data_IF_561420550380
#
_entry.id   IF_561420550380
#
_cell.length_a   1.000
_cell.length_b   1.000
_cell.length_c   1.000
_cell.angle_alpha   90.00
_cell.angle_beta   90.00
_cell.angle_gamma   90.00
#
_symmetry.space_group_name_H-M   'P 1'
#
loop_
_entity.id
_entity.type
_entity.pdbx_description
1 polymer ?
#
# COMPACT_ATOMS: atom_id res chain seq x y z
N UNK A 1 7.64 -34.78 -34.22
CA UNK A 1 7.63 -35.37 -33.21
C UNK A 1 8.20 -35.23 -31.75
N UNK A 2 8.86 -35.45 -31.88
CA UNK A 2 9.78 -35.47 -30.25
C UNK A 2 9.60 -34.19 -29.91
N UNK A 3 9.99 -32.93 -30.20
CA UNK A 3 9.53 -31.49 -29.87
C UNK A 3 8.32 -31.39 -29.15
N UNK A 4 6.98 -31.95 -29.50
CA UNK A 4 5.74 -31.84 -28.93
C UNK A 4 5.46 -32.64 -27.85
N UNK A 5 5.96 -34.22 -27.79
CA UNK A 5 5.92 -34.96 -26.70
C UNK A 5 7.01 -33.94 -25.42
N UNK A 6 7.81 -33.29 -25.80
CA UNK A 6 8.95 -32.41 -24.81
C UNK A 6 7.95 -31.23 -23.75
N UNK A 7 7.09 -30.89 -24.63
CA UNK A 7 6.52 -29.98 -24.03
C UNK A 7 4.96 -30.47 -23.50
N UNK A 8 4.60 -31.22 -23.80
CA UNK A 8 3.25 -32.05 -23.17
C UNK A 8 4.01 -32.25 -21.67
N UNK A 9 5.37 -33.01 -21.82
CA UNK A 9 5.99 -33.42 -20.66
C UNK A 9 6.45 -32.64 -19.33
N UNK A 10 6.62 -31.25 -20.05
CA UNK A 10 6.77 -29.64 -19.68
C UNK A 10 5.82 -29.83 -18.88
N UNK A 11 4.70 -29.52 -19.26
CA UNK A 11 3.76 -28.69 -19.22
C UNK A 11 2.93 -29.41 -17.62
N UNK A 12 2.87 -31.18 -18.14
CA UNK A 12 2.09 -31.61 -16.92
C UNK A 12 3.64 -31.72 -16.18
N UNK A 13 4.16 -31.96 -15.94
CA UNK A 13 5.35 -31.10 -14.59
C UNK A 13 5.06 -30.38 -14.08
N UNK A 14 4.96 -28.57 -14.54
CA UNK A 14 4.84 -27.46 -14.32
C UNK A 14 3.37 -27.52 -13.77
N UNK A 15 2.24 -28.44 -14.11
CA UNK A 15 0.91 -28.65 -13.55
C UNK A 15 1.13 -29.31 -12.26
N UNK A 16 1.87 -30.66 -12.09
CA UNK A 16 1.93 -31.33 -11.08
C UNK A 16 2.94 -30.31 -10.08
N UNK A 17 3.49 -29.79 -10.40
CA UNK A 17 4.25 -28.60 -9.45
C UNK A 17 3.75 -27.73 -8.58
N UNK A 18 2.53 -27.35 -9.68
CA UNK A 18 1.84 -26.28 -9.47
C UNK A 18 0.89 -26.69 -8.05
N UNK A 19 0.63 -28.12 -8.65
CA UNK A 19 -0.40 -28.64 -7.68
C UNK A 19 -0.13 -28.31 -6.53
N UNK A 20 1.18 -28.98 -6.28
CA UNK A 20 2.03 -30.35 -5.19
C UNK A 20 2.17 -28.59 -4.26
N UNK A 21 1.87 -27.06 -4.95
CA UNK A 21 2.18 -25.98 -4.12
C UNK A 21 1.13 -25.24 -3.49
N UNK A 22 -0.09 -26.12 -3.89
CA UNK A 22 -1.57 -25.65 -3.57
C UNK A 22 -1.89 -26.81 -2.35
N UNK A 23 -1.40 -27.97 -2.36
CA UNK A 23 -1.96 -29.02 -1.23
C UNK A 23 -0.32 -29.35 -0.36
N UNK A 24 0.57 -28.38 -0.52
CA UNK A 24 0.97 -28.46 0.43
C UNK A 24 0.92 -27.55 2.12
N UNK A 25 0.42 -28.62 3.33
CA UNK A 25 -0.16 -27.75 4.03
C UNK A 25 1.45 -26.88 4.85
N UNK A 26 0.57 -26.12 5.17
CA UNK A 26 1.48 -24.70 6.11
C UNK A 26 2.52 -25.49 6.96
N UNK A 27 3.08 -25.14 7.34
CA UNK A 27 3.73 -25.44 8.18
C UNK A 27 3.07 -25.08 9.54
N UNK A 28 3.24 -26.04 10.76
CA UNK A 28 2.62 -25.74 11.69
C UNK A 28 3.26 -25.14 12.91
N UNK A 29 3.21 -23.49 13.34
CA UNK A 29 3.85 -22.93 14.07
C UNK A 29 4.55 -23.42 14.98
N UNK A 30 5.50 -23.22 15.37
CA UNK A 30 6.69 -23.67 16.51
C UNK A 30 6.09 -23.18 17.61
N UNK A 31 5.37 -21.52 17.88
CA UNK A 31 4.73 -20.92 18.89
C UNK A 31 3.48 -20.43 18.40
N UNK A 32 2.86 -20.07 19.82
CA UNK A 32 1.71 -19.00 19.07
C UNK A 32 1.99 -17.41 19.19
N UNK A 33 1.25 -16.93 18.61
CA UNK A 33 1.40 -15.26 18.60
C UNK A 33 1.13 -14.88 20.42
N UNK A 34 2.28 -14.01 20.69
CA UNK A 34 1.92 -13.71 22.15
C UNK A 34 0.22 -12.68 21.81
N UNK A 35 -0.06 -12.91 23.11
CA UNK A 35 -1.63 -12.15 23.15
C UNK A 35 -1.34 -10.60 22.95
N UNK A 36 -0.23 -10.09 23.52
CA UNK A 36 0.36 -8.30 22.87
C UNK A 36 0.24 -8.37 21.79
N UNK A 37 0.61 -8.76 21.10
CA UNK A 37 0.54 -8.97 19.27
C UNK A 37 -0.37 -9.07 18.89
N UNK A 38 -1.26 -10.15 18.82
CA UNK A 38 -2.50 -10.58 18.44
C UNK A 38 -3.61 -9.42 18.80
N UNK A 39 -3.53 -8.85 20.27
CA UNK A 39 -4.73 -8.37 20.67
C UNK A 39 -4.22 -6.45 20.31
N UNK A 40 -3.04 -5.93 19.77
CA UNK A 40 -2.29 -4.41 19.57
C UNK A 40 -3.11 -4.34 18.67
N UNK A 41 -3.24 -2.81 18.58
CA UNK A 41 -4.26 -2.17 17.43
C UNK A 41 -3.26 -2.53 15.97
N UNK A 42 -3.96 -2.55 15.05
CA UNK A 42 -3.44 -2.07 13.98
C UNK A 42 -2.81 -1.24 13.25
N UNK A 43 -1.50 -0.96 12.64
CA UNK A 43 -1.28 -0.01 12.32
C UNK A 43 -0.39 0.85 11.13
N UNK A 44 -1.34 1.72 10.50
CA UNK A 44 -1.08 1.86 8.79
C UNK A 44 -0.44 2.98 8.80
N UNK A 45 0.70 3.72 8.56
CA UNK A 45 0.80 4.93 7.70
C UNK A 45 0.51 4.42 6.15
N UNK A 46 0.47 6.29 5.73
CA UNK A 46 0.36 6.54 4.02
C UNK A 46 1.82 7.21 3.80
N UNK A 47 1.95 7.12 2.96
CA UNK A 47 2.83 8.18 2.30
C UNK A 47 2.35 8.89 1.22
N UNK A 48 1.68 9.66 0.88
CA UNK A 48 1.10 10.34 -0.40
C UNK A 48 1.70 11.17 -1.00
N UNK A 49 2.28 11.62 -1.97
CA UNK A 49 3.01 12.87 -2.80
C UNK A 49 2.84 13.71 -1.89
N UNK A 50 2.07 14.32 -1.17
CA UNK A 50 1.70 15.39 -0.42
C UNK A 50 1.79 15.38 1.12
N UNK A 51 1.05 14.37 1.69
CA UNK A 51 1.15 14.17 3.37
C UNK A 51 0.98 12.69 3.53
N UNK A 52 1.41 12.47 5.05
CA UNK A 52 1.11 11.39 5.23
C UNK A 52 0.00 10.99 6.51
N UNK A 53 -0.57 10.13 6.85
CA UNK A 53 -2.18 9.81 7.41
C UNK A 53 -1.40 8.57 8.36
N UNK A 54 -2.73 8.27 9.34
CA UNK A 54 -2.94 7.20 10.31
C UNK A 54 -4.15 6.62 10.58
N UNK A 55 -4.47 5.38 10.72
CA UNK A 55 -5.76 4.60 10.59
C UNK A 55 -7.01 5.06 11.96
N UNK A 56 -6.56 4.94 12.88
CA UNK A 56 -7.34 5.76 13.64
C UNK A 56 -7.05 7.35 13.53
N UNK A 57 -8.29 8.48 13.20
CA UNK A 57 -7.74 9.58 12.12
C UNK A 57 -6.88 10.31 13.39
N UNK A 58 -5.91 9.98 14.07
CA UNK A 58 -5.45 10.85 14.78
C UNK A 58 -4.52 11.44 14.54
N UNK A 59 -3.89 11.30 13.20
CA UNK A 59 -2.86 12.73 12.75
C UNK A 59 -2.71 12.44 11.16
N UNK A 60 -3.07 13.37 10.56
CA UNK A 60 -2.07 14.27 9.39
C UNK A 60 -1.19 14.72 9.30
N UNK A 61 -0.17 14.36 8.84
CA UNK A 61 1.45 15.27 8.98
C UNK A 61 1.64 15.63 7.67
N UNK A 62 1.60 17.19 7.33
CA UNK A 62 1.59 17.59 6.28
C UNK A 62 3.02 17.75 5.82
N UNK A 63 3.43 17.12 4.16
CA UNK A 63 4.70 16.75 3.86
C UNK A 63 5.67 18.05 4.34
N UNK A 64 6.56 18.32 4.73
CA UNK A 64 7.36 19.41 4.53
C UNK A 64 7.78 19.84 3.52
N UNK A 65 8.72 20.92 3.00
CA UNK A 65 9.45 21.35 1.89
C UNK A 65 10.17 20.28 0.83
N UNK A 66 11.03 19.83 1.75
CA UNK A 66 11.67 18.78 1.77
C UNK A 66 11.03 17.42 0.81
N UNK A 67 10.12 17.35 1.51
CA UNK A 67 9.83 16.06 1.31
C UNK A 67 8.54 15.89 0.05
N UNK A 68 7.91 17.16 -0.26
CA UNK A 68 7.18 17.55 -1.53
C UNK A 68 8.36 17.79 -2.71
N UNK A 69 9.24 18.17 -2.65
CA UNK A 69 10.19 18.25 -3.42
C UNK A 69 11.10 16.70 -3.80
N UNK A 70 11.17 16.08 -2.93
CA UNK A 70 11.74 14.72 -3.33
C UNK A 70 10.79 13.99 -3.79
N UNK A 71 9.30 13.90 -3.05
CA UNK A 71 8.31 13.23 -3.84
C UNK A 71 7.96 13.82 -5.84
N UNK A 72 8.03 14.86 -5.79
CA UNK A 72 8.05 15.45 -7.14
C UNK A 72 9.30 15.28 -7.77
N UNK A 73 10.19 15.34 -7.64
CA UNK A 73 11.71 14.52 -8.25
C UNK A 73 11.38 13.47 -8.50
N UNK A 74 10.94 12.45 -7.69
CA UNK A 74 10.87 11.13 -7.77
C UNK A 74 9.78 10.57 -9.30
N UNK A 75 8.93 11.46 -9.31
CA UNK A 75 7.89 11.31 -10.50
C UNK A 75 8.31 12.29 -11.51
N UNK A 76 9.08 13.02 -11.40
CA UNK A 76 9.80 13.87 -13.06
C UNK A 76 11.05 13.46 -13.20
N UNK A 77 11.16 12.71 -12.45
CA UNK A 77 12.87 11.83 -12.64
C UNK A 77 13.21 10.77 -12.18
N UNK A 78 12.46 10.02 -12.85
CA UNK A 78 12.55 8.58 -11.97
C UNK A 78 14.46 8.05 -12.44
N UNK A 79 14.86 8.23 -10.98
CA UNK A 79 16.63 8.23 -11.40
C UNK A 79 16.81 6.56 -12.42
N UNK A 80 17.66 6.82 -13.68
CA UNK A 80 18.12 6.05 -14.25
C UNK A 80 18.78 4.29 -13.65
N UNK A 81 17.64 3.43 -13.86
CA UNK A 81 18.22 2.45 -13.22
C UNK A 81 19.64 2.36 -13.37
N UNK A 82 20.49 2.59 -12.32
CA UNK A 82 21.97 2.51 -12.59
C UNK A 82 22.55 1.59 -12.82
N UNK A 83 23.05 0.81 -13.61
CA UNK A 83 23.78 -0.23 -14.15
C UNK A 83 24.83 -0.49 -12.87
N UNK A 84 25.23 0.65 -12.46
CA UNK A 84 26.48 0.33 -11.83
C UNK A 84 25.95 -0.32 -10.32
N UNK A 85 24.86 0.07 -10.03
CA UNK A 85 23.58 -0.42 -8.62
C UNK A 85 23.42 -1.57 -8.98
N UNK A 86 22.59 -1.60 -10.03
CA UNK A 86 22.72 -3.73 -10.17
C UNK A 86 23.63 -4.39 -9.76
N UNK A 87 25.26 -3.82 -10.78
CA UNK A 87 26.33 -4.57 -10.47
C UNK A 87 26.72 -4.74 -9.12
N UNK A 88 26.64 -3.57 -8.01
CA UNK A 88 27.24 -3.70 -6.65
C UNK A 88 25.85 -4.63 -5.71
N UNK A 89 24.75 -4.54 -6.66
CA UNK A 89 23.65 -5.33 -6.21
C UNK A 89 24.10 -6.53 -5.80
N UNK A 90 24.18 -7.18 -6.86
CA UNK A 90 24.75 -8.42 -7.68
C UNK A 90 25.70 -8.77 -6.62
N UNK A 91 27.03 -7.65 -6.16
CA UNK A 91 28.17 -8.27 -6.02
C UNK A 91 28.10 -8.20 -4.71
N UNK A 92 27.29 -7.45 -4.01
CA UNK A 92 26.41 -7.57 -2.59
C UNK A 92 25.69 -9.01 -2.20
N UNK A 93 25.33 -9.37 -2.99
CA UNK A 93 24.43 -10.56 -3.06
C UNK A 93 25.49 -11.53 -3.02
N UNK A 94 26.49 -11.56 -3.27
CA UNK A 94 27.39 -12.55 -3.23
C UNK A 94 28.90 -12.37 -2.42
N UNK A 95 28.91 -10.81 -1.50
CA UNK A 95 29.98 -11.28 -0.64
C UNK A 95 29.13 -10.64 0.64
N UNK A 96 29.57 -11.51 1.76
CA UNK A 96 28.60 -11.00 3.25
C UNK A 96 29.09 -10.01 3.35
N UNK A 97 28.78 -8.90 2.72
CA UNK A 97 29.34 -7.60 3.41
C UNK A 97 27.80 -7.07 3.84
N UNK A 98 27.41 -7.25 5.24
CA UNK A 98 26.40 -6.50 5.52
C UNK A 98 25.78 -5.28 4.80
N UNK A 99 24.83 -5.40 4.85
CA UNK A 99 23.66 -4.52 3.87
C UNK A 99 24.47 -3.32 5.30
N UNK A 100 24.17 -3.29 6.52
CA UNK A 100 24.51 -2.46 7.49
C UNK A 100 26.11 -1.53 6.97
N UNK A 101 26.63 -2.07 6.07
CA UNK A 101 28.02 -1.81 6.21
C UNK A 101 28.39 -0.66 4.80
N UNK A 102 27.65 -0.98 4.44
CA UNK A 102 27.26 -0.09 3.19
C UNK A 102 26.35 0.91 3.20
N UNK A 103 25.38 0.77 4.40
CA UNK A 103 24.90 2.10 4.54
C UNK A 103 25.48 2.85 5.60
N UNK A 104 26.59 2.37 6.27
CA UNK A 104 27.36 2.94 7.40
C UNK A 104 28.28 3.63 6.17
N UNK A 105 28.93 3.29 5.56
CA UNK A 105 29.68 3.97 4.16
C UNK A 105 29.22 5.16 3.75
N UNK A 106 27.78 4.83 3.07
CA UNK A 106 27.07 5.40 2.80
C UNK A 106 27.05 6.95 3.13
N UNK A 107 26.30 6.71 4.41
CA UNK A 107 26.22 7.95 5.19
C UNK A 107 27.52 8.68 5.95
N UNK A 108 28.63 7.58 6.37
CA UNK A 108 30.42 8.70 5.98
C UNK A 108 30.33 9.46 5.21
N UNK A 109 30.53 8.61 3.78
CA UNK A 109 30.51 9.90 2.93
C UNK A 109 30.02 10.91 2.70
N UNK A 110 28.58 10.97 3.04
CA UNK A 110 27.57 12.48 2.52
C UNK A 110 28.21 13.09 3.85
N UNK A 111 28.39 13.04 5.06
CA UNK A 111 29.23 13.79 6.35
C UNK A 111 30.40 14.26 5.66
N UNK A 112 31.17 14.32 4.61
CA UNK A 112 32.25 14.78 4.00
C UNK A 112 32.12 15.53 3.08
N UNK A 113 30.64 16.28 3.32
CA UNK A 113 30.46 17.62 2.51
C UNK A 113 29.73 17.59 0.98
N UNK A 114 29.24 16.72 0.26
CA UNK A 114 28.65 17.03 -0.67
C UNK A 114 27.05 16.13 -0.30
N UNK A 115 26.20 17.22 -0.64
CA UNK A 115 24.75 16.38 -0.92
C UNK A 115 24.02 16.64 -0.22
N UNK A 116 22.58 17.00 -0.61
CA UNK A 116 21.35 17.02 -0.03
C UNK A 116 20.82 15.92 0.96
N UNK A 117 19.95 16.08 1.63
CA UNK A 117 19.69 14.95 2.70
C UNK A 117 19.11 13.84 1.61
N UNK A 118 19.48 12.35 2.16
CA UNK A 118 19.22 11.25 1.39
C UNK A 118 17.47 11.36 1.73
N UNK A 119 16.94 10.18 0.56
CA UNK A 119 15.57 9.84 0.87
C UNK A 119 15.25 9.11 2.03
N UNK A 120 15.75 8.60 2.19
CA UNK A 120 15.98 7.91 3.61
C UNK A 120 15.44 8.81 4.88
N UNK A 121 16.41 10.05 4.63
CA UNK A 121 15.85 10.60 5.97
C UNK A 121 14.66 11.68 5.77
N UNK A 122 14.89 12.04 4.32
CA UNK A 122 13.32 12.69 4.31
C UNK A 122 12.43 11.91 4.69
N UNK A 123 12.03 10.73 4.22
CA UNK A 123 10.81 9.54 4.75
C UNK A 123 11.02 9.91 6.08
N UNK A 124 12.16 9.39 6.99
CA UNK A 124 12.56 9.14 8.55
C UNK A 124 11.81 10.17 8.98
N UNK A 125 12.43 11.53 8.75
CA UNK A 125 11.69 12.72 9.49
C UNK A 125 10.34 12.93 9.19
N UNK A 126 9.15 12.45 8.50
CA UNK A 126 8.15 12.41 8.12
C UNK A 126 7.56 11.46 9.07
N UNK A 127 8.09 9.77 8.86
CA UNK A 127 7.73 9.07 9.34
C UNK A 127 7.81 8.92 11.30
N UNK A 128 8.30 9.27 11.42
CA UNK A 128 8.96 10.20 13.03
C UNK A 128 7.86 10.86 13.67
N UNK A 129 7.30 11.70 12.59
CA UNK A 129 6.57 12.23 12.90
C UNK A 129 5.06 12.06 13.12
N UNK A 130 4.68 11.22 12.38
CA UNK A 130 3.51 10.09 11.90
C UNK A 130 3.98 9.39 13.40
N UNK A 131 4.76 8.42 13.76
CA UNK A 131 5.20 7.63 14.95
C UNK A 131 4.92 8.60 16.24
N UNK A 132 5.54 9.27 16.46
CA UNK A 132 5.26 10.14 17.63
C UNK A 132 3.61 10.71 17.88
N UNK A 133 2.94 11.18 16.81
CA UNK A 133 1.61 11.47 17.22
C UNK A 133 1.09 10.15 17.56
N UNK A 134 1.27 9.10 16.99
CA UNK A 134 0.18 7.80 16.57
C UNK A 134 0.63 6.92 18.32
N UNK A 135 2.17 7.02 18.52
CA UNK A 135 2.05 6.73 19.98
C UNK A 135 1.45 7.65 20.99
N UNK A 136 1.64 8.43 20.92
CA UNK A 136 0.99 9.32 21.92
C UNK A 136 -0.36 9.33 22.37
N UNK A 137 -1.51 9.06 21.09
CA UNK A 137 -2.66 8.66 20.95
C UNK A 137 -3.13 7.51 21.10
N UNK A 138 -2.32 6.31 21.32
CA UNK A 138 -2.70 4.54 21.47
C UNK A 138 -1.86 4.72 22.81
N UNK A 139 -1.23 5.34 23.59
CA UNK A 139 -0.90 5.61 24.50
C UNK A 139 0.38 4.00 24.86
N UNK A 140 1.51 3.83 23.39
CA UNK A 140 1.80 2.54 23.44
C UNK A 140 3.11 2.91 22.93
N UNK A 141 4.41 2.18 22.54
CA UNK A 141 5.32 2.01 21.86
C UNK A 141 5.01 1.27 20.70
N UNK A 142 5.34 1.71 18.90
CA UNK A 142 5.10 1.41 18.14
C UNK A 142 6.12 0.00 17.90
N UNK A 143 5.79 -0.92 17.49
CA UNK A 143 6.90 -1.87 17.25
C UNK A 143 6.81 -2.48 15.92
N UNK A 144 6.07 -2.55 15.09
CA UNK A 144 5.49 -2.68 14.05
C UNK A 144 4.40 -2.28 13.18
N UNK A 145 4.97 -1.63 11.54
CA UNK A 145 3.65 -1.10 10.76
C UNK A 145 3.48 -1.48 9.57
N UNK A 146 2.44 -1.20 9.01
CA UNK A 146 2.16 -0.97 7.55
C UNK A 146 2.45 0.29 6.95
N UNK A 147 3.09 0.34 5.54
CA UNK A 147 3.20 1.39 5.03
C UNK A 147 3.00 1.46 3.58
N UNK A 148 1.55 2.09 3.03
CA UNK A 148 1.10 2.34 1.99
C UNK A 148 1.72 3.33 1.26
N UNK A 149 2.35 3.19 -0.18
CA UNK A 149 2.94 4.59 -1.02
C UNK A 149 2.32 4.12 -2.33
N UNK A 150 2.55 5.39 -2.99
CA UNK A 150 2.22 5.54 -4.40
C UNK A 150 2.89 4.72 -5.20
N UNK A 151 2.69 4.34 -6.17
CA UNK A 151 3.38 3.41 -7.09
C UNK A 151 4.60 4.06 -8.25
N UNK A 152 5.40 4.83 -7.05
CA UNK A 152 6.39 5.93 -8.11
C UNK A 152 7.53 4.33 -7.64
N UNK A 153 7.97 4.07 -9.19
CA UNK A 153 8.74 3.40 -9.20
C UNK A 153 10.07 3.30 -9.06
N UNK A 154 10.45 4.72 -8.49
CA UNK A 154 11.92 5.04 -7.97
C UNK A 154 11.61 5.51 -6.55
N UNK A 155 10.71 5.12 -5.77
CA UNK A 155 10.27 4.74 -4.68
C UNK A 155 10.39 3.36 -4.16
N UNK A 156 11.55 2.97 -3.73
CA UNK A 156 12.14 1.92 -3.47
C UNK A 156 11.44 1.25 -2.17
N UNK A 157 11.20 0.03 -2.03
CA UNK A 157 10.25 -0.13 -0.52
C UNK A 157 11.49 -0.12 0.50
N UNK A 158 12.64 -0.59 0.09
CA UNK A 158 13.91 -0.59 0.53
C UNK A 158 14.41 0.52 1.57
N UNK A 159 14.00 1.76 0.94
CA UNK A 159 14.14 3.02 0.72
C UNK A 159 12.76 3.26 2.10
N UNK A 160 11.62 2.72 2.21
CA UNK A 160 11.16 2.87 2.88
C UNK A 160 11.42 2.26 4.77
N UNK A 161 11.85 0.83 4.09
CA UNK A 161 12.11 -0.04 5.47
C UNK A 161 13.44 0.16 6.20
N UNK A 162 14.42 1.10 5.39
CA UNK A 162 15.18 1.94 6.08
C UNK A 162 15.42 2.83 6.54
N UNK A 163 14.26 3.76 6.51
CA UNK A 163 13.59 4.88 7.57
C UNK A 163 12.80 4.66 8.37
N UNK A 164 12.34 3.53 8.10
CA UNK A 164 11.28 3.02 9.50
C UNK A 164 12.84 1.95 10.72
N UNK A 165 13.40 1.38 9.96
CA UNK A 165 14.66 0.73 11.29
C UNK A 165 15.14 1.93 11.87
N UNK A 166 15.70 3.10 10.90
CA UNK A 166 16.05 4.34 11.87
C UNK A 166 15.51 4.51 12.63
N UNK A 167 13.98 4.26 13.19
CA UNK A 167 13.33 4.71 13.71
C UNK A 167 12.81 3.30 14.99
N UNK A 168 13.41 2.84 14.72
CA UNK A 168 13.28 1.12 15.73
C UNK A 168 11.64 0.72 15.25
N UNK A 169 11.66 1.30 13.78
CA UNK A 169 10.16 0.04 13.59
C UNK A 169 10.12 -0.51 12.41
N UNK A 170 9.76 -1.75 12.70
CA UNK A 170 9.62 -3.25 11.80
C UNK A 170 8.41 -2.94 10.89
N UNK A 171 8.09 -3.26 9.57
CA UNK A 171 7.62 -3.35 8.70
C UNK A 171 6.54 -4.94 8.76
N UNK A 172 5.15 -4.67 8.74
CA UNK A 172 4.20 -6.01 8.29
C UNK A 172 4.72 -6.30 6.78
N UNK A 173 4.90 -5.50 6.17
CA UNK A 173 5.45 -5.88 4.39
C UNK A 173 6.94 -7.09 4.22
N UNK A 174 6.55 -7.39 3.12
CA UNK A 174 7.65 -8.22 2.68
C UNK A 174 8.35 -9.31 3.82
N UNK A 175 7.63 -9.75 4.75
CA UNK A 175 8.23 -10.86 6.28
C UNK A 175 7.66 -11.82 5.36
N UNK A 176 7.11 -11.95 4.05
CA UNK A 176 6.66 -13.58 3.71
C UNK A 176 6.44 -13.35 2.54
N UNK A 177 6.94 -14.46 2.12
CA UNK A 177 6.78 -14.56 0.29
C UNK A 177 4.99 -14.98 0.35
N UNK A 178 4.22 -15.32 1.04
CA UNK A 178 2.71 -15.04 0.73
C UNK A 178 2.12 -13.68 0.90
N UNK A 179 2.60 -12.44 0.92
CA UNK A 179 2.11 -11.31 1.73
C UNK A 179 2.65 -10.50 0.66
N UNK A 180 1.70 -9.91 0.12
CA UNK A 180 2.24 -8.35 -0.40
C UNK A 180 4.18 -7.65 0.08
N UNK A 181 4.88 -7.28 -0.71
CA UNK A 181 6.51 -7.06 -0.72
C UNK A 181 6.14 -4.88 -0.22
N UNK A 182 5.20 -4.88 -1.10
CA UNK A 182 4.72 -3.23 -1.03
C UNK A 182 3.45 -3.06 -0.92
N UNK A 183 2.42 -2.27 -0.43
CA UNK A 183 1.38 -1.98 -0.05
C UNK A 183 0.88 -1.36 -1.09
N UNK A 184 0.39 -0.80 -1.97
CA UNK A 184 -0.06 0.65 -3.28
C UNK A 184 -1.04 1.17 -2.40
N UNK A 185 -1.16 2.51 -2.64
CA UNK A 185 -2.62 3.46 -2.34
C UNK A 185 -3.80 3.13 -2.91
N UNK A 186 -3.79 2.65 -4.09
CA UNK A 186 -5.20 2.56 -4.70
C UNK A 186 -5.43 0.81 -4.24
N UNK A 187 -5.06 -0.35 -3.79
CA UNK A 187 -5.33 -1.61 -3.12
C UNK A 187 -5.39 -0.77 -1.95
N UNK A 188 -4.95 -0.53 -1.04
CA UNK A 188 -5.30 0.04 0.39
C UNK A 188 -6.45 0.88 0.46
N UNK A 189 -6.46 1.82 -0.61
CA UNK A 189 -8.42 2.20 -0.62
C UNK A 189 -9.22 1.16 -0.92
N UNK A 190 -8.96 0.64 -1.81
CA UNK A 190 -9.88 -0.18 -2.27
C UNK A 190 -10.29 -1.40 -0.59
N UNK A 191 -9.52 -2.13 0.08
CA UNK A 191 -9.51 -2.43 1.56
C UNK A 191 -10.06 -1.85 2.28
N UNK A 192 -9.77 -0.48 2.49
CA UNK A 192 -10.43 0.70 3.19
C UNK A 192 -12.05 0.89 3.14
N UNK A 193 -12.72 0.85 2.10
CA UNK A 193 -13.90 0.96 1.40
C UNK A 193 -14.55 -0.44 1.27
N UNK A 194 -13.56 -1.65 1.98
CA UNK A 194 -14.14 -3.10 2.59
C UNK A 194 -14.34 -4.02 1.28
N UNK A 195 -13.94 -3.68 0.06
CA UNK A 195 -13.45 -4.41 -1.33
C UNK A 195 -12.26 -5.66 -0.77
N UNK A 196 -11.80 -6.51 -1.98
CA UNK A 196 -11.16 -7.17 -1.78
C UNK A 196 -10.59 -7.70 -0.69
N UNK A 197 -11.38 -8.31 0.35
CA UNK A 197 -10.88 -8.64 1.52
C UNK A 197 -11.56 -9.87 1.60
N UNK A 198 -11.17 -11.60 1.82
CA UNK A 198 -11.50 -12.35 2.22
C UNK A 198 -12.16 -12.67 3.43
N UNK A 199 -12.94 -13.68 3.76
CA UNK A 199 -13.70 -14.14 5.11
C UNK A 199 -12.61 -14.64 5.77
N UNK A 200 -11.59 -15.85 5.20
CA UNK A 200 -11.14 -16.58 6.01
C UNK A 200 -9.72 -15.98 5.38
N UNK A 201 -9.36 -14.78 6.32
CA UNK A 201 -8.06 -14.68 5.54
C UNK A 201 -6.69 -15.55 6.60
N UNK A 202 -6.91 -16.25 7.55
CA UNK A 202 -6.79 -17.26 8.26
C UNK A 202 -5.36 -18.03 7.86
N UNK A 203 -6.24 -18.47 6.48
CA UNK A 203 -5.87 -19.30 5.22
C UNK A 203 -5.45 -18.90 4.09
N UNK A 204 -4.35 -18.37 3.41
CA UNK A 204 -4.48 -17.65 2.20
C UNK A 204 -4.96 -18.29 1.30
N UNK A 205 -4.76 -19.52 1.05
CA UNK A 205 -4.83 -20.57 0.20
C UNK A 205 -6.60 -20.21 -0.05
N UNK A 206 -7.17 -20.75 1.15
CA UNK A 206 -8.61 -20.55 0.95
C UNK A 206 -9.05 -19.03 0.92
N UNK A 207 -8.27 -18.17 1.28
CA UNK A 207 -8.46 -16.37 0.80
C UNK A 207 -8.27 -16.44 -0.56
N UNK A 208 -7.40 -16.78 -1.17
CA UNK A 208 -7.28 -16.88 -2.43
C UNK A 208 -8.21 -17.28 -3.44
N UNK A 209 -8.82 -18.68 -3.12
CA UNK A 209 -9.73 -19.62 -3.67
C UNK A 209 -10.59 -18.56 -3.69
N UNK A 210 -11.66 -17.97 -2.07
CA UNK A 210 -12.81 -17.11 -2.87
C UNK A 210 -12.86 -16.19 -3.69
N UNK A 211 -12.06 -15.71 -4.77
CA UNK A 211 -11.45 -14.63 -5.65
C UNK A 211 -11.32 -15.48 -6.89
N UNK A 212 -11.48 -16.85 -6.79
CA UNK A 212 -10.82 -17.58 -8.01
C UNK A 212 -12.12 -18.04 -8.68
N UNK A 213 -12.69 -17.67 -8.03
CA UNK A 213 -14.09 -18.39 -8.73
C UNK A 213 -14.79 -17.04 -9.47
N UNK A 214 -14.55 -15.98 -9.33
CA UNK A 214 -15.38 -14.53 -9.18
C UNK A 214 -14.46 -14.17 -10.93
N UNK A 215 -15.71 -14.51 -11.63
CA UNK A 215 -15.29 -14.32 -13.16
C UNK A 215 -14.99 -12.40 -13.90
N UNK A 216 -15.16 -11.58 -12.69
CA UNK A 216 -15.00 -10.40 -13.15
C UNK A 216 -13.63 -9.32 -12.14
N UNK A 217 -12.84 -9.16 -13.25
CA UNK A 217 -11.50 -8.83 -13.11
C UNK A 217 -11.99 -7.26 -12.69
N UNK A 218 -12.02 -6.65 -11.04
CA UNK A 218 -12.20 -5.35 -10.87
C UNK A 218 -11.06 -4.52 -11.79
N UNK A 219 -11.41 -3.37 -12.54
CA UNK A 219 -10.48 -2.12 -12.60
C UNK A 219 -10.56 -0.59 -11.51
N UNK A 220 -10.10 -0.55 -11.01
CA UNK A 220 -10.35 0.17 -9.96
C UNK A 220 -9.37 1.87 -10.34
N UNK A 221 -10.28 2.65 -10.67
CA UNK A 221 -10.19 3.96 -10.94
C UNK A 221 -9.88 4.76 -9.26
N UNK A 222 -8.45 5.34 -9.00
CA UNK A 222 -8.01 5.68 -7.70
C UNK A 222 -7.58 7.22 -8.31
N UNK A 223 -8.87 8.38 -7.75
CA UNK A 223 -8.40 9.54 -7.86
C UNK A 223 -8.65 10.23 -6.41
N UNK A 224 -6.91 10.26 -6.16
CA UNK A 224 -6.26 11.35 -5.04
C UNK A 224 -5.99 12.90 -4.96
N UNK A 225 -6.87 13.66 -4.20
CA UNK A 225 -7.06 14.96 -4.54
C UNK A 225 -6.51 15.45 -3.47
N UNK A 226 -5.88 16.84 -3.54
CA UNK A 226 -4.63 17.45 -2.57
C UNK A 226 -4.99 18.92 -2.59
N UNK A 227 -4.03 19.52 -1.97
CA UNK A 227 -4.17 20.91 -1.92
C UNK A 227 -3.23 21.19 -3.59
N UNK A 228 -2.43 20.22 -3.83
CA UNK A 228 -1.23 20.69 -4.51
C UNK A 228 -1.11 20.03 -5.65
N UNK A 229 -1.52 18.62 -5.99
CA UNK A 229 -2.08 17.89 -6.68
C UNK A 229 -2.90 17.19 -7.49
N UNK A 230 -3.34 16.14 -8.42
CA UNK A 230 -4.19 15.74 -8.53
C UNK A 230 -2.68 14.48 -8.78
N UNK A 231 -3.49 13.07 -7.98
CA UNK A 231 -2.79 11.71 -8.35
C UNK A 231 -4.18 11.13 -8.74
N UNK A 232 -3.82 10.18 -10.09
CA UNK A 232 -5.35 9.21 -10.43
C UNK A 232 -3.95 8.20 -10.49
N UNK A 233 -4.43 7.08 -10.53
CA UNK A 233 -4.41 5.89 -11.01
C UNK A 233 -5.22 4.50 -10.85
N UNK A 234 -5.11 3.64 -11.94
CA UNK A 234 -5.98 2.90 -12.55
C UNK A 234 -5.42 1.17 -12.12
N UNK A 235 -5.66 0.77 -10.74
CA UNK A 235 -5.44 -1.25 -10.17
C UNK A 235 -6.24 -1.96 -10.66
N UNK A 236 -5.57 -2.94 -10.74
CA UNK A 236 -6.70 -4.10 -11.47
C UNK A 236 -6.20 -5.66 -10.55
N UNK A 237 -7.05 -5.06 -9.38
CA UNK A 237 -6.49 -6.06 -8.46
C UNK A 237 -6.82 -7.60 -8.55
N UNK A 238 -5.04 -8.73 -8.63
CA UNK A 238 -5.57 -9.87 -9.09
C UNK A 238 -6.64 -10.62 -8.67
N UNK A 239 -7.48 -10.84 -9.33
CA UNK A 239 -9.06 -12.07 -9.21
C UNK A 239 -10.03 -11.00 -8.20
N UNK A 240 -9.68 -9.63 -8.02
CA UNK A 240 -10.02 -8.81 -7.26
C UNK A 240 -9.41 -8.91 -5.54
N UNK A 241 -8.63 -9.73 -5.42
CA UNK A 241 -8.14 -9.52 -4.00
C UNK A 241 -6.91 -7.95 -4.23
N UNK A 242 -7.32 -7.35 -3.25
CA UNK A 242 -6.88 -6.68 -2.77
C UNK A 242 -5.29 -6.69 -1.98
N UNK A 243 -5.07 -7.80 -1.24
CA UNK A 243 -4.14 -7.71 -0.23
C UNK A 243 -2.91 -8.65 -1.28
N UNK A 244 -3.26 -8.86 -2.31
CA UNK A 244 -2.45 -10.25 -3.33
C UNK A 244 -0.95 -10.29 -2.74
N UNK A 245 0.08 -10.93 -2.48
CA UNK A 245 1.21 -11.12 -3.10
C UNK A 245 1.96 -10.12 -3.96
N UNK A 246 1.08 -10.78 -4.79
CA UNK A 246 1.57 -10.20 -6.51
C UNK A 246 0.53 -9.14 -6.72
N UNK A 247 1.06 -7.71 -6.36
CA UNK A 247 0.80 -6.37 -7.13
C UNK A 247 1.22 -5.81 -8.88
N UNK A 248 -0.63 -6.11 -9.62
CA UNK A 248 0.20 -5.46 -10.97
C UNK A 248 0.95 -3.81 -10.79
N UNK A 249 1.92 -3.44 -12.06
CA UNK A 249 1.83 -2.22 -11.65
C UNK A 249 0.93 -1.29 -12.03
N UNK A 250 0.52 0.11 -11.27
CA UNK A 250 -0.09 0.55 -11.49
C UNK A 250 -0.21 2.00 -13.44
N UNK A 251 -0.83 2.06 -13.97
CA UNK A 251 -0.91 3.32 -14.40
C UNK A 251 -1.30 4.91 -14.13
N UNK A 252 -0.70 5.22 -13.95
CA UNK A 252 -0.78 6.83 -13.07
C UNK A 252 -0.08 7.73 -13.67
N UNK A 253 -0.73 8.80 -13.14
CA UNK A 253 -1.05 10.77 -13.45
C UNK A 253 -0.65 11.34 -12.40
N UNK A 254 0.22 11.88 -12.54
CA UNK A 254 0.45 13.08 -11.40
C UNK A 254 0.57 14.55 -12.09
N UNK A 255 -0.64 15.26 -12.06
CA UNK A 255 -0.71 16.86 -11.94
C UNK A 255 -0.61 17.63 -10.70
N UNK A 256 0.36 18.16 -10.71
CA UNK A 256 0.96 19.17 -9.29
C UNK A 256 0.55 20.51 -10.02
N UNK A 257 -0.59 20.95 -10.86
CA UNK A 257 -0.62 22.03 -11.62
C UNK A 257 -1.89 22.03 -11.62
N UNK A 258 -2.88 21.26 -11.09
CA UNK A 258 -4.33 21.08 -10.80
C UNK A 258 -4.54 20.96 -9.09
N UNK A 259 -3.61 21.04 -8.56
CA UNK A 259 -4.48 20.84 -7.30
C UNK A 259 -5.51 21.65 -6.82
N UNK A 260 -5.87 21.30 -5.48
CA UNK A 260 -7.44 22.52 -5.14
C UNK A 260 -6.74 24.39 -4.98
N UNK A 261 -5.39 23.65 -4.03
CA UNK A 261 -5.24 25.64 -4.05
C UNK A 261 -4.57 26.31 -5.74
N UNK A 262 -4.70 25.97 -6.86
CA UNK A 262 -4.16 26.17 -7.89
C UNK A 262 -6.42 26.75 -8.36
N UNK A 263 -7.09 25.59 -8.17
CA UNK A 263 -8.21 25.73 -8.55
C UNK A 263 -9.27 26.96 -8.09
N UNK A 264 -8.72 27.11 -6.71
CA UNK A 264 -9.38 28.22 -5.85
C UNK A 264 -8.46 29.60 -6.15
N UNK A 265 -7.39 29.77 -6.57
CA UNK A 265 -6.57 30.74 -6.89
C UNK A 265 -6.90 31.41 -8.25
N UNK A 266 -7.59 30.20 -9.34
CA UNK A 266 -8.16 30.56 -10.44
C UNK A 266 -8.77 29.79 -11.09
N UNK A 267 -9.85 29.53 -11.03
CA UNK A 267 -11.11 29.41 -11.28
C UNK A 267 -11.45 29.76 -11.98
N UNK A 268 -10.91 29.28 -13.28
CA UNK A 268 -10.98 29.86 -14.62
C UNK A 268 -11.80 28.23 -14.91
N UNK A 269 -12.63 28.61 -16.33
CA UNK A 269 -12.90 27.28 -17.21
C UNK A 269 -11.82 26.48 -17.92
N UNK A 270 -10.71 27.44 -18.34
CA UNK A 270 -9.10 26.84 -18.70
C UNK A 270 -8.57 25.39 -17.59
N UNK A 271 -8.92 26.15 -15.98
CA UNK A 271 -8.40 25.25 -15.11
C UNK A 271 -9.30 24.10 -14.88
N UNK A 272 -10.77 24.39 -15.22
CA UNK A 272 -11.77 22.92 -15.08
C UNK A 272 -11.64 22.26 -15.84
N UNK A 273 -11.52 22.57 -17.51
CA UNK A 273 -11.00 21.72 -18.30
C UNK A 273 -9.69 21.21 -18.54
N UNK A 274 -8.64 21.66 -17.30
CA UNK A 274 -7.51 20.73 -17.30
C UNK A 274 -7.58 20.06 -16.45
N UNK A 275 -8.34 20.02 -15.42
CA UNK A 275 -8.80 19.07 -14.19
C UNK A 275 -9.49 18.25 -14.64
N UNK A 276 -10.55 17.96 -15.76
CA UNK A 276 -11.39 17.11 -15.86
C UNK A 276 -10.50 16.28 -17.44
N UNK A 277 -10.28 17.00 -18.28
CA UNK A 277 -9.01 16.32 -19.03
C UNK A 277 -7.95 14.86 -18.54
N UNK A 278 -7.21 15.44 -17.44
CA UNK A 278 -6.17 14.82 -16.72
C UNK A 278 -7.20 13.95 -15.84
N UNK A 279 -8.25 14.13 -15.33
CA UNK A 279 -9.22 12.55 -15.04
C UNK A 279 -9.78 11.62 -15.77
N UNK A 280 -9.47 11.72 -17.36
CA UNK A 280 -9.81 11.24 -18.28
C UNK A 280 -9.41 10.62 -18.69
N UNK A 281 -7.46 11.02 -18.87
CA UNK A 281 -6.26 9.61 -19.26
C UNK A 281 -6.56 8.58 -19.27
N UNK A 282 -6.33 8.28 -17.97
CA UNK A 282 -6.37 6.53 -17.65
C UNK A 282 -7.58 5.96 -18.25
N UNK A 283 -9.01 6.45 -17.73
CA UNK A 283 -9.60 5.87 -18.35
C UNK A 283 -10.03 5.65 -19.51
N UNK A 284 -10.01 6.49 -20.44
CA UNK A 284 -9.81 6.57 -21.79
C UNK A 284 -8.98 5.71 -22.51
N UNK A 285 -7.71 5.97 -21.51
CA UNK A 285 -6.11 4.69 -22.33
C UNK A 285 -6.66 3.59 -21.89
N UNK A 286 -7.35 2.86 -21.11
CA UNK A 286 -7.62 1.76 -20.10
C UNK A 286 -7.91 0.83 -21.00
N UNK A 287 -7.53 -0.61 -20.72
CA UNK A 287 -8.36 -1.62 -21.97
C UNK A 287 -9.89 -2.17 -20.62
N UNK A 288 -9.13 -1.90 -19.70
CA UNK A 288 -10.72 -2.49 -18.68
C UNK A 288 -11.69 -1.58 -18.34
N UNK A 289 -12.55 -2.01 -18.30
CA UNK A 289 -14.10 -1.63 -17.95
C UNK A 289 -13.91 -0.96 -16.90
N UNK A 290 -13.72 0.37 -16.00
CA UNK A 290 -13.59 0.55 -14.88
C UNK A 290 -14.69 0.39 -14.09
N UNK A 291 -14.69 -0.81 -13.14
CA UNK A 291 -15.90 -0.85 -11.74
C UNK A 291 -15.71 -0.53 -10.78
N UNK A 292 -15.12 0.63 -10.32
CA UNK A 292 -14.78 1.32 -8.78
C UNK A 292 -14.43 2.53 -9.43
N UNK A 293 -14.54 3.49 -9.04
CA UNK A 293 -13.96 4.82 -8.54
C UNK A 293 -13.86 5.12 -7.60
N UNK A 294 -12.41 5.57 -6.92
CA UNK A 294 -12.21 5.98 -4.86
C UNK A 294 -11.61 6.84 -5.21
N UNK A 295 -12.10 7.54 -4.02
CA UNK A 295 -11.80 8.93 -3.46
C UNK A 295 -10.85 8.36 -2.35
N UNK A 296 -9.16 9.39 -2.41
CA UNK A 296 -8.49 9.55 -1.68
C UNK A 296 -7.70 10.90 -1.13
N UNK A 297 -7.57 11.52 -0.42
CA UNK A 297 -6.56 12.71 -0.33
C UNK A 297 -7.74 13.53 0.54
N UNK A 298 -7.00 14.94 1.27
CA UNK A 298 -7.90 15.56 1.86
C UNK A 298 -8.64 16.35 1.11
N UNK A 299 -8.24 16.89 0.23
CA UNK A 299 -9.37 17.85 -0.92
C UNK A 299 -10.45 16.70 -1.75
N UNK A 300 -10.53 15.69 -1.88
CA UNK A 300 -11.37 14.93 -3.07
C UNK A 300 -12.40 15.12 -2.56
N UNK A 301 -12.98 15.63 -1.27
CA UNK A 301 -14.58 16.04 -0.66
C UNK A 301 -15.20 17.35 -1.32
N UNK A 302 -14.00 18.11 -1.95
CA UNK A 302 -14.22 19.27 -2.24
C UNK A 302 -15.46 19.59 -2.82
N UNK A 303 -16.15 20.27 -2.61
CA UNK A 303 -17.51 20.21 -3.97
C UNK A 303 -17.16 21.06 -5.15
N UNK A 304 -16.36 21.78 -5.50
CA UNK A 304 -15.94 21.93 -6.92
C UNK A 304 -15.14 20.89 -7.74
N UNK A 305 -14.43 20.16 -6.58
CA UNK A 305 -13.46 19.14 -7.39
C UNK A 305 -14.79 18.35 -7.54
N UNK A 306 -15.92 18.01 -6.51
CA UNK A 306 -16.79 16.80 -7.07
C UNK A 306 -17.62 16.68 -7.97
N UNK A 307 -17.87 18.09 -8.44
CA UNK A 307 -18.49 18.34 -9.18
C UNK A 307 -17.58 18.18 -11.03
N UNK A 308 -16.50 18.58 -10.60
CA UNK A 308 -15.73 18.55 -12.48
C UNK A 308 -15.26 17.18 -12.43
N UNK A 309 -15.65 15.59 -11.50
CA UNK A 309 -15.12 14.72 -11.58
C UNK A 309 -16.77 14.14 -12.00
N UNK A 310 -17.64 14.61 -11.25
CA UNK A 310 -18.64 13.93 -11.76
C UNK A 310 -19.08 14.05 -13.20
N UNK A 311 -18.95 15.55 -13.37
CA UNK A 311 -18.94 15.62 -14.90
C UNK A 311 -17.63 14.69 -16.13
N UNK A 312 -17.04 15.00 -15.82
CA UNK A 312 -15.75 13.69 -16.16
C UNK A 312 -16.51 12.65 -16.43
N UNK A 313 -17.10 11.99 -15.32
CA UNK A 313 -17.16 10.68 -15.33
C UNK A 313 -18.32 10.39 -15.94
N UNK A 314 -19.13 11.05 -16.19
CA UNK A 314 -20.25 11.11 -17.09
C UNK A 314 -20.09 10.64 -18.45
N UNK A 315 -18.92 11.35 -19.09
CA UNK A 315 -18.27 11.49 -20.51
C UNK A 315 -17.98 9.46 -20.50
N UNK A 316 -17.39 8.73 -19.80
CA UNK A 316 -16.99 7.50 -19.31
C UNK A 316 -18.09 6.83 -19.37
N UNK A 317 -19.52 6.99 -19.39
CA UNK A 317 -20.64 6.57 -19.17
C UNK A 317 -20.49 5.14 -20.21
N UNK A 318 -20.42 5.53 -21.58
CA UNK A 318 -20.32 4.51 -22.52
C UNK A 318 -18.95 2.73 -22.03
N UNK A 319 -18.24 3.44 -21.17
CA UNK A 319 -17.05 2.25 -21.19
C UNK A 319 -16.76 1.60 -19.86
N UNK A 320 -18.01 2.61 -18.42
CA UNK A 320 -18.08 1.94 -17.58
C UNK A 320 -19.26 1.08 -17.55
N UNK A 321 -18.57 0.17 -16.24
CA UNK A 321 -19.67 -0.88 -15.56
C UNK A 321 -21.07 -0.21 -16.22
N UNK A 322 -22.37 -0.60 -16.35
CA UNK A 322 -23.37 -0.16 -15.98
C UNK A 322 -24.07 -1.07 -14.65
N UNK A 323 -23.33 -1.74 -13.74
CA UNK A 323 -22.96 -1.94 -12.73
C UNK A 323 -22.51 -1.16 -11.79
N UNK A 324 -21.54 -0.07 -12.90
CA UNK A 324 -20.74 0.66 -11.80
C UNK A 324 -21.50 0.99 -10.20
N UNK A 325 -20.68 0.04 -9.35
CA UNK A 325 -21.05 0.58 -8.07
C UNK A 325 -20.16 1.87 -7.95
N UNK A 326 -20.80 3.13 -8.29
CA UNK A 326 -20.44 4.33 -8.57
C UNK A 326 -20.55 4.74 -6.86
N UNK A 327 -19.38 4.00 -5.86
CA UNK A 327 -19.45 4.84 -4.65
C UNK A 327 -18.61 5.75 -4.99
N UNK A 328 -18.58 6.66 -6.21
CA UNK A 328 -18.97 8.47 -5.24
C UNK A 328 -19.14 8.38 -3.56
N UNK A 329 -18.21 8.15 -3.19
CA UNK A 329 -18.49 7.99 -1.39
C UNK A 329 -18.74 9.53 -0.94
N UNK A 330 -20.16 9.77 -1.27
CA UNK A 330 -20.51 11.12 -0.92
C UNK A 330 -21.33 10.83 0.24
N UNK A 331 -21.66 9.93 0.83
CA UNK A 331 -23.22 9.37 1.40
C UNK A 331 -22.88 8.63 2.66
N UNK A 332 -22.01 8.08 2.59
CA UNK A 332 -21.91 7.17 4.32
C UNK A 332 -20.63 7.91 4.61
N UNK A 333 -20.94 8.55 5.95
CA UNK A 333 -20.38 9.04 7.19
C UNK A 333 -19.25 8.30 7.24
N UNK A 334 -18.59 7.05 7.03
CA UNK A 334 -18.04 6.16 7.31
C UNK A 334 -16.51 6.07 7.30
N UNK A 335 -15.97 6.50 5.96
CA UNK A 335 -15.07 6.46 5.67
C UNK A 335 -14.69 8.14 5.45
N UNK A 336 -13.38 8.79 5.76
CA UNK A 336 -12.83 9.99 5.62
C UNK A 336 -11.78 9.67 4.59
N UNK A 337 -11.62 10.26 2.76
CA UNK A 337 -10.59 9.98 2.25
C UNK A 337 -9.50 10.16 2.27
N UNK A 338 -9.32 11.41 3.47
CA UNK A 338 -7.84 11.63 3.63
C UNK A 338 -7.33 10.75 4.51
N UNK A 339 -7.76 9.25 5.11
CA UNK A 339 -7.13 8.28 5.48
C UNK A 339 -7.13 7.07 5.40
N UNK A 340 -7.81 7.25 3.99
CA UNK A 340 -8.52 5.90 3.36
C UNK A 340 -7.46 4.92 2.88
N UNK A 341 -6.02 5.00 2.72
CA UNK A 341 -4.98 4.87 2.22
C UNK A 341 -4.64 3.99 3.42
N UNK A 342 -4.27 4.66 4.31
CA UNK A 342 -3.41 4.65 6.41
C UNK A 342 -4.88 3.81 6.42
N UNK A 343 -5.88 3.44 6.38
CA UNK A 343 -6.90 2.76 7.04
C UNK A 343 -6.62 1.08 6.31
N UNK A 344 -6.63 1.74 5.28
CA UNK A 344 -6.31 0.21 4.43
C UNK A 344 -4.90 -0.28 4.92
N UNK A 345 -3.95 0.07 5.15
CA UNK A 345 -2.71 -0.37 5.80
C UNK A 345 -2.84 -0.69 6.96
N UNK A 346 -3.65 -0.02 7.78
CA UNK A 346 -4.16 -1.03 8.98
C UNK A 346 -4.84 -2.21 8.97
N UNK A 347 -5.85 -1.98 8.30
CA UNK A 347 -6.77 -3.36 8.17
C UNK A 347 -5.44 -4.65 7.93
N UNK A 348 -4.64 -4.45 6.67
CA UNK A 348 -3.53 -5.21 6.25
C UNK A 348 -2.78 -5.67 7.46
N UNK A 349 -2.55 -4.33 8.17
CA UNK A 349 -1.38 -4.95 9.62
C UNK A 349 -2.37 -5.93 10.84
N UNK A 350 -3.62 -5.31 10.58
CA UNK A 350 -4.52 -5.72 11.82
C UNK A 350 -4.56 -7.60 11.28
N UNK A 351 -4.58 -7.82 10.23
CA UNK A 351 -4.44 -9.12 9.55
C UNK A 351 -3.14 -9.66 10.22
N UNK A 352 -2.11 -9.16 9.62
CA UNK A 352 -0.74 -9.76 9.71
C UNK A 352 -0.50 -9.88 11.07
N UNK A 353 -1.39 -9.23 12.61
CA UNK A 353 -1.11 -9.83 13.42
C UNK A 353 -1.60 -10.84 14.45
N UNK A 354 -2.93 -11.11 13.90
CA UNK A 354 -3.96 -12.01 13.89
C UNK A 354 -3.35 -13.38 13.50
N UNK A 355 -2.45 -13.71 12.77
CA UNK A 355 -2.18 -14.44 11.38
C UNK A 355 -0.51 -14.10 11.20
N UNK A 356 0.03 -15.37 11.43
CA UNK A 356 1.64 -15.66 11.60
C UNK A 356 1.89 -15.88 9.74
N UNK A 357 3.13 -15.24 8.98
CA UNK A 357 3.48 -15.29 7.98
C UNK A 357 3.66 -16.40 7.53
N UNK A 358 4.39 -17.38 7.81
CA UNK A 358 5.21 -18.65 7.08
C UNK A 358 4.17 -20.00 7.42
N UNK A 359 3.27 -19.82 8.62
CA UNK A 359 2.65 -20.88 9.42
C UNK A 359 1.35 -20.93 9.99
N UNK A 360 0.39 -22.03 9.89
CA UNK A 360 -0.56 -22.16 10.29
C UNK A 360 -0.63 -22.13 11.99
N UNK A 361 -1.32 -21.83 12.98
CA UNK A 361 -1.31 -21.45 14.35
C UNK A 361 -2.08 -23.02 14.89
N UNK A 362 -1.63 -23.93 15.53
CA UNK A 362 -2.79 -24.62 16.17
C UNK A 362 -3.51 -24.56 16.81
N UNK A 363 -4.89 -25.07 16.69
CA UNK A 363 -5.46 -24.77 17.29
C UNK A 363 -5.49 -24.26 18.57
N UNK A 364 -4.72 -24.59 19.88
CA UNK A 364 -4.65 -24.58 20.96
C UNK A 364 -3.81 -23.44 21.76
N UNK A 365 -3.57 -22.83 20.37
CA UNK A 365 -2.85 -21.02 20.31
C UNK A 365 -4.41 -20.29 21.02
N UNK A 366 -5.40 -20.58 20.70
CA UNK A 366 -6.01 -19.30 21.08
C UNK A 366 -6.64 -19.86 22.92
N UNK A 367 -6.51 -21.01 22.91
CA UNK A 367 -6.76 -21.44 24.62
C UNK A 367 -5.71 -21.01 25.37
N UNK A 368 -4.50 -20.75 24.83
CA UNK A 368 -3.38 -20.52 25.25
C UNK A 368 -3.37 -18.90 25.77
N UNK A 369 -4.07 -17.97 24.67
CA UNK A 369 -4.23 -16.24 24.27
C UNK A 369 -5.23 -16.22 25.76
N UNK A 370 -6.28 -16.86 25.74
CA UNK A 370 -7.71 -16.80 26.80
C UNK A 370 -7.14 -16.72 28.06
N UNK A 371 -6.25 -17.80 28.43
CA UNK A 371 -5.39 -17.90 29.58
C UNK A 371 -4.72 -16.75 29.80
N UNK A 372 -3.96 -16.35 28.98
CA UNK A 372 -2.99 -15.21 28.94
C UNK A 372 -3.99 -14.22 29.75
N UNK A 373 -4.93 -13.98 28.93
CA UNK A 373 -6.10 -12.67 28.92
C UNK A 373 -6.29 -12.36 30.50
N UNK A 374 -6.76 -13.79 30.60
CA UNK A 374 -7.39 -13.63 32.07
C UNK A 374 -6.67 -13.71 33.26
N UNK A 375 -5.36 -13.96 33.16
CA UNK A 375 -3.95 -13.77 34.45
C UNK A 375 -3.85 -12.31 33.88
N UNK A 376 -4.07 -11.41 33.18
CA UNK A 376 -2.94 -9.99 33.17
C UNK A 376 -4.56 -9.62 33.60
N UNK A 377 -5.65 -9.62 33.50
CA UNK A 377 -7.18 -8.87 34.20
C UNK A 377 -7.16 -9.30 35.55
N UNK A 378 -6.91 -10.61 36.09
CA UNK A 378 -6.91 -10.58 37.53
C UNK A 378 -6.15 -10.04 38.36
N UNK A 379 -4.50 -9.92 37.43
CA UNK A 379 -3.38 -8.85 38.20
C UNK A 379 -3.71 -7.71 37.93
N UNK A 380 -4.90 -6.63 37.18
CA UNK A 380 -5.11 -5.61 37.23
C UNK A 380 -5.77 -5.13 38.36
N UNK A 381 -6.75 -6.03 39.35
CA UNK A 381 -7.60 -5.98 40.43
C UNK A 381 -7.18 -6.12 41.59
N UNK A 382 -5.37 -6.13 41.47
CA UNK A 382 -4.92 -6.27 42.69
C UNK A 382 -4.04 -5.33 43.09
#
# INVERSE_FOLDING_TARGET
MPTLLWILYLSSHCVLSVNALYDCPRAVCASCLPTEIHDAPGVGFDLTPSYGGSVVEIARVQGNPEYLEYMARLVSSPEPEDETKTLFKHIAQWLPISDVWSRKCGRWLYKLGYSAKDGIEIISDLLRELKDLTEREILCALDRVAVTIPDISSLEHQTINAALEDLGLRTWLGDSLYYPSRLIEADAVYVANGYGLCKNYQNIFECTDEFYDQLSYPAVLLVSFSRHLLYTAISTPINGEALARVTNDEAQVFDFEVGLDRLLQNDSQAQRDRLRQQLLVLPQESEFIVTHVLLAGESATNPQFLAVLKDALSELSPIMSPDLKMTIANSSKALNPTFAAARGAALYARRRQEVQADCQEPPECEIIRRQEQTRSSGKQDL
#
